data_IF_516855909232
#
_entry.id   IF_516855909232
#
_cell.length_a   1.000
_cell.length_b   1.000
_cell.length_c   1.000
_cell.angle_alpha   90.00
_cell.angle_beta   90.00
_cell.angle_gamma   90.00
#
_symmetry.space_group_name_H-M   'P 1'
#
loop_
_entity.id
_entity.type
_entity.pdbx_description
1 polymer ?
#
# COMPACT_ATOMS: atom_id res chain seq x y z
N UNK A 1 10.69 -24.26 14.48
CA UNK A 1 10.28 -22.62 14.99
C UNK A 1 11.18 -21.71 14.10
N UNK A 2 12.03 -22.22 13.55
CA UNK A 2 13.07 -21.11 12.82
C UNK A 2 12.95 -20.62 11.47
N UNK A 3 12.04 -21.72 10.97
CA UNK A 3 10.72 -21.59 9.49
C UNK A 3 9.88 -20.21 9.99
N UNK A 4 9.28 -19.92 10.77
CA UNK A 4 8.01 -19.14 11.39
C UNK A 4 8.96 -18.15 11.40
N UNK A 5 9.90 -17.84 12.22
CA UNK A 5 10.84 -16.53 13.23
C UNK A 5 11.27 -16.17 11.33
N UNK A 6 11.54 -16.64 10.54
CA UNK A 6 12.04 -16.25 9.11
C UNK A 6 10.94 -15.69 8.55
N UNK A 7 10.01 -16.14 8.35
CA UNK A 7 8.89 -15.77 8.01
C UNK A 7 8.24 -14.66 8.43
N UNK A 8 7.94 -14.67 9.59
CA UNK A 8 7.87 -13.39 10.22
C UNK A 8 8.27 -11.90 10.41
N UNK A 9 9.91 -12.36 10.36
CA UNK A 9 10.72 -11.38 9.98
C UNK A 9 10.84 -10.97 8.64
N UNK A 10 10.52 -11.73 7.82
CA UNK A 10 10.94 -11.39 6.04
C UNK A 10 9.26 -10.27 6.12
N UNK A 11 7.94 -10.68 6.85
CA UNK A 11 6.93 -10.06 6.57
C UNK A 11 6.98 -8.84 7.25
N UNK A 12 7.51 -8.62 8.45
CA UNK A 12 7.71 -7.33 9.13
C UNK A 12 8.91 -6.54 7.79
N UNK A 13 9.94 -6.86 7.33
CA UNK A 13 10.40 -6.46 6.61
C UNK A 13 10.17 -6.03 5.07
N UNK A 14 9.27 -6.85 4.41
CA UNK A 14 8.60 -6.31 3.63
C UNK A 14 7.40 -5.28 3.90
N UNK A 15 6.62 -5.09 5.13
CA UNK A 15 5.85 -3.83 5.36
C UNK A 15 6.59 -3.31 5.65
N UNK A 16 8.05 -2.76 6.34
CA UNK A 16 8.70 -1.88 5.90
C UNK A 16 8.85 -1.00 4.49
N UNK A 17 8.84 -1.54 3.68
CA UNK A 17 9.52 -1.89 2.31
C UNK A 17 8.48 -0.59 1.83
N UNK A 18 7.24 -1.48 2.23
CA UNK A 18 5.95 -0.82 1.71
C UNK A 18 5.59 0.26 2.24
N UNK A 19 5.86 0.23 3.76
CA UNK A 19 5.68 1.74 4.40
C UNK A 19 6.67 3.05 3.55
N UNK A 20 7.59 2.53 3.39
CA UNK A 20 8.82 3.49 2.74
C UNK A 20 8.20 4.08 1.24
N UNK A 21 7.43 3.16 0.49
CA UNK A 21 7.25 3.46 -0.81
C UNK A 21 5.54 4.41 -0.26
N UNK A 22 5.09 4.01 0.15
CA UNK A 22 4.05 5.23 0.66
C UNK A 22 4.44 6.38 0.92
N UNK A 23 5.33 6.39 1.89
CA UNK A 23 6.15 7.60 2.31
C UNK A 23 6.46 8.00 0.94
N UNK A 24 7.03 7.32 -0.01
CA UNK A 24 7.63 8.02 -1.28
C UNK A 24 6.22 8.50 -2.32
N UNK A 25 4.99 7.98 -2.40
CA UNK A 25 4.10 8.74 -2.81
C UNK A 25 3.47 9.50 -2.20
N UNK A 26 3.58 9.37 -1.17
CA UNK A 26 2.95 10.85 -0.52
C UNK A 26 4.09 11.85 -0.99
N UNK A 27 5.20 12.18 -1.09
CA UNK A 27 6.32 13.21 -1.59
C UNK A 27 5.81 13.58 -3.10
N UNK A 28 4.91 12.72 -3.86
CA UNK A 28 4.93 12.46 -5.15
C UNK A 28 3.57 13.04 -5.28
N UNK A 29 2.80 12.99 -4.94
CA UNK A 29 1.20 13.28 -4.60
C UNK A 29 0.95 15.03 -3.66
N UNK A 30 2.08 15.31 -3.41
CA UNK A 30 2.30 16.39 -3.06
C UNK A 30 2.75 17.47 -3.98
N UNK A 31 3.26 17.24 -4.63
CA UNK A 31 4.18 17.61 -5.86
C UNK A 31 2.91 18.73 -6.75
N UNK A 32 3.47 19.81 -7.22
CA UNK A 32 2.53 20.70 -8.09
C UNK A 32 1.94 20.14 -9.06
N UNK A 33 3.14 19.30 -9.91
CA UNK A 33 2.53 18.93 -11.45
C UNK A 33 2.61 17.14 -10.77
N UNK A 34 1.64 16.42 -11.04
CA UNK A 34 1.38 14.77 -10.82
C UNK A 34 2.23 14.07 -11.92
N UNK A 35 3.59 13.69 -11.19
CA UNK A 35 4.87 13.02 -12.03
C UNK A 35 3.89 11.76 -12.29
N UNK A 36 3.47 11.27 -13.46
CA UNK A 36 2.59 10.47 -14.06
C UNK A 36 3.93 8.95 -13.76
N UNK A 37 5.02 8.75 -14.28
CA UNK A 37 5.94 7.95 -14.62
C UNK A 37 6.20 7.67 -13.23
N UNK A 38 6.42 8.55 -12.14
CA UNK A 38 7.15 8.39 -10.95
C UNK A 38 5.92 7.43 -9.79
N UNK A 39 4.68 7.78 -10.52
CA UNK A 39 3.36 7.35 -9.47
C UNK A 39 3.66 5.97 -10.14
N UNK A 40 3.45 5.74 -11.38
CA UNK A 40 3.55 4.23 -12.05
C UNK A 40 4.64 3.24 -11.38
N UNK A 41 5.87 4.03 -11.05
CA UNK A 41 6.43 3.20 -11.00
C UNK A 41 6.11 3.04 -9.30
N UNK A 42 5.94 3.64 -8.76
CA UNK A 42 5.11 3.71 -6.78
C UNK A 42 4.27 2.44 -7.25
N UNK A 43 3.17 2.32 -8.13
CA UNK A 43 2.07 1.61 -8.05
C UNK A 43 2.59 -0.01 -8.38
N UNK A 44 3.91 0.12 -9.08
CA UNK A 44 4.41 -1.19 -9.29
C UNK A 44 4.81 -1.93 -8.45
N UNK A 45 5.63 -0.80 -7.69
CA UNK A 45 6.35 -1.36 -6.64
C UNK A 45 5.63 -1.96 -4.92
N UNK A 46 4.86 -1.02 -4.76
CA UNK A 46 3.11 -1.70 -4.11
C UNK A 46 2.83 -2.77 -4.68
N UNK A 47 2.33 -2.83 -5.71
CA UNK A 47 1.74 -4.36 -6.36
C UNK A 47 2.82 -5.56 -5.93
N UNK A 48 4.06 -5.44 -6.56
CA UNK A 48 5.22 -6.34 -6.05
C UNK A 48 5.05 -6.82 -4.53
N UNK A 49 4.83 -5.66 -3.81
CA UNK A 49 5.31 -5.93 -2.33
C UNK A 49 4.09 -6.27 -1.72
N UNK A 50 3.02 -6.07 -2.37
CA UNK A 50 1.50 -7.09 -1.53
C UNK A 50 1.61 -7.94 -2.09
N UNK A 51 2.09 -8.29 -3.35
CA UNK A 51 2.08 -10.05 -3.72
C UNK A 51 3.15 -10.86 -2.48
N UNK A 52 3.94 -9.97 -2.48
CA UNK A 52 4.96 -10.57 -1.61
C UNK A 52 4.23 -10.97 -0.10
N UNK A 53 3.49 -10.13 0.54
CA UNK A 53 2.93 -10.14 1.67
C UNK A 53 2.06 -10.98 1.88
N UNK A 54 0.89 -11.17 0.55
CA UNK A 54 0.07 -12.04 0.55
C UNK A 54 0.88 -13.96 0.63
N UNK A 55 1.76 -13.77 0.03
CA UNK A 55 2.60 -15.03 -0.19
C UNK A 55 3.00 -15.96 1.03
N UNK A 56 3.67 -14.66 1.66
CA UNK A 56 3.97 -14.85 3.59
C UNK A 56 2.57 -15.37 4.26
N UNK A 57 1.64 -14.93 3.38
CA UNK A 57 0.75 -15.00 5.35
C UNK A 57 -0.13 -16.14 4.56
N UNK A 58 -0.04 -16.45 3.06
CA UNK A 58 -0.20 -18.46 3.25
C UNK A 58 0.14 -19.11 3.60
N UNK A 59 1.38 -18.72 3.62
CA UNK A 59 2.85 -19.78 4.35
C UNK A 59 2.44 -19.69 5.94
N UNK A 60 1.81 -18.80 6.79
CA UNK A 60 1.92 -18.61 7.71
C UNK A 60 1.11 -19.70 8.75
N UNK A 61 -0.08 -19.76 8.12
CA UNK A 61 -0.66 -20.81 8.75
C UNK A 61 -0.32 -22.43 8.83
N UNK A 62 0.22 -22.70 7.67
CA UNK A 62 0.37 -23.45 7.58
C UNK A 62 2.10 -24.29 8.71
N UNK A 63 2.75 -23.50 8.81
CA UNK A 63 3.46 -23.41 9.84
C UNK A 63 3.07 -23.49 11.01
N UNK A 64 2.04 -22.36 11.60
CA UNK A 64 1.65 -22.33 12.58
C UNK A 64 1.20 -23.72 13.06
N UNK A 65 0.27 -24.24 12.00
CA UNK A 65 -0.35 -25.73 12.64
C UNK A 65 0.91 -26.84 12.81
N UNK A 66 2.20 -26.73 12.23
CA UNK A 66 2.90 -27.56 12.27
C UNK A 66 3.51 -27.79 13.42
N UNK A 67 3.79 -26.14 14.02
CA UNK A 67 4.50 -25.95 15.28
C UNK A 67 2.84 -25.96 16.84
N UNK A 68 1.70 -25.88 16.12
CA UNK A 68 0.48 -26.20 17.48
C UNK A 68 0.49 -24.56 17.77
N UNK A 69 0.79 -23.59 17.05
CA UNK A 69 1.03 -22.03 17.65
C UNK A 69 0.13 -21.10 16.76
N UNK A 70 -0.38 -20.23 17.08
CA UNK A 70 -1.50 -19.59 16.50
C UNK A 70 -1.02 -17.66 17.42
N UNK A 71 -1.47 -16.85 16.18
CA UNK A 71 -1.22 -15.55 16.30
C UNK A 71 -2.06 -15.45 17.63
N UNK A 72 -2.04 -14.17 18.46
CA UNK A 72 -0.90 -13.66 18.79
C UNK A 72 -0.11 -13.95 19.42
N UNK A 73 0.21 -15.21 19.34
CA UNK A 73 1.49 -16.01 20.29
C UNK A 73 1.48 -16.32 21.62
N UNK A 74 0.91 -15.93 22.50
CA UNK A 74 0.44 -16.40 23.84
C UNK A 74 0.98 -17.35 24.48
N UNK A 75 2.73 -16.83 25.45
CA UNK A 75 3.38 -17.48 25.72
C UNK A 75 4.59 -17.64 25.07
N UNK A 76 4.51 -17.23 23.82
CA UNK A 76 6.22 -16.65 23.18
C UNK A 76 6.79 -15.46 22.84
N UNK A 77 7.03 -14.82 23.87
CA UNK A 77 7.80 -13.65 23.79
C UNK A 77 8.11 -13.21 22.78
N UNK A 78 9.08 -13.72 22.07
CA UNK A 78 9.45 -13.50 20.55
C UNK A 78 8.95 -13.31 19.76
N UNK A 79 8.03 -14.52 19.72
CA UNK A 79 6.88 -14.30 18.17
C UNK A 79 6.02 -13.29 18.69
N UNK A 80 5.60 -13.42 20.13
CA UNK A 80 4.98 -12.38 20.65
C UNK A 80 4.91 -11.08 20.22
N UNK A 81 6.14 -10.73 20.27
CA UNK A 81 6.39 -9.41 19.42
C UNK A 81 6.64 -8.81 17.74
N UNK A 82 7.40 -9.85 17.92
CA UNK A 82 7.16 -9.78 15.87
C UNK A 82 6.30 -9.65 15.51
N UNK A 83 4.99 -10.27 15.91
CA UNK A 83 3.88 -10.21 15.52
C UNK A 83 3.07 -8.95 15.84
N UNK A 84 3.66 -8.27 17.23
CA UNK A 84 3.02 -6.88 17.45
C UNK A 84 3.60 -6.03 16.39
N UNK A 85 4.88 -5.82 16.10
CA UNK A 85 5.64 -5.03 15.08
C UNK A 85 4.66 -5.05 13.83
N UNK A 86 4.55 -6.36 13.50
CA UNK A 86 3.96 -6.69 12.06
C UNK A 86 2.14 -5.75 12.29
N UNK A 87 1.64 -5.84 13.44
CA UNK A 87 0.57 -5.49 13.65
C UNK A 87 0.49 -3.42 13.61
N UNK A 88 1.40 -3.24 14.00
CA UNK A 88 1.72 -2.15 14.36
C UNK A 88 2.16 -1.24 12.91
N UNK A 89 3.03 -2.33 12.21
CA UNK A 89 3.52 -1.71 10.67
C UNK A 89 1.88 -1.50 9.83
N UNK A 90 0.96 -2.77 9.94
CA UNK A 90 -0.11 -2.98 9.05
C UNK A 90 -1.16 -1.73 9.53
N UNK A 91 -1.05 -1.34 10.71
CA UNK A 91 -1.94 -0.27 10.56
C UNK A 91 -1.07 0.96 10.15
N UNK A 92 -0.17 1.46 10.36
CA UNK A 92 0.51 2.59 10.08
C UNK A 92 0.21 2.84 8.41
N UNK A 93 0.45 1.75 7.66
CA UNK A 93 0.65 1.26 6.18
C UNK A 93 -1.24 1.64 5.84
N UNK A 94 -2.20 1.31 6.59
CA UNK A 94 -3.53 1.59 6.43
C UNK A 94 -3.61 3.20 6.82
N UNK A 95 -3.02 3.58 7.81
CA UNK A 95 -3.17 5.31 7.87
C UNK A 95 -2.94 5.68 6.62
N UNK A 96 -1.44 5.45 6.34
CA UNK A 96 -0.53 6.46 5.54
C UNK A 96 -1.14 6.02 3.69
N UNK A 97 -1.95 5.04 3.72
CA UNK A 97 -2.36 4.74 2.14
C UNK A 97 -3.87 5.36 2.07
N UNK A 98 -4.75 5.31 3.29
CA UNK A 98 -5.86 5.90 3.21
C UNK A 98 -5.69 7.63 3.27
N UNK A 99 -4.44 8.17 3.74
CA UNK A 99 -3.92 9.78 3.63
C UNK A 99 -3.72 10.08 2.17
N UNK A 100 -2.65 9.03 1.45
CA UNK A 100 -2.40 9.19 -0.04
C UNK A 100 -3.33 8.97 -0.81
N UNK A 101 -4.67 8.22 -0.73
CA UNK A 101 -5.69 7.73 -1.46
C UNK A 101 -6.34 9.37 -1.82
N UNK A 102 -6.52 9.69 -0.21
CA UNK A 102 -7.31 11.26 -0.72
C UNK A 102 -6.43 12.40 -1.17
N UNK A 103 -4.81 12.26 -1.34
CA UNK A 103 -4.26 13.23 -2.08
C UNK A 103 -4.17 13.09 -3.16
N UNK A 104 -4.37 11.71 -3.65
CA UNK A 104 -4.78 11.47 -5.07
C UNK A 104 -6.03 11.51 -5.45
N UNK A 105 -7.08 12.08 -4.53
CA UNK A 105 -8.74 12.12 -4.94
C UNK A 105 -8.44 13.84 -5.06
N UNK A 106 -8.05 14.23 -3.98
CA UNK A 106 -7.36 16.23 -4.65
C UNK A 106 -7.30 16.20 -5.57
N UNK A 107 -6.26 15.75 -6.01
CA UNK A 107 -5.37 16.30 -7.65
C UNK A 107 -6.00 15.68 -8.75
N UNK A 108 -6.69 14.82 -8.44
CA UNK A 108 -7.37 14.30 -9.36
C UNK A 108 -9.10 15.51 -9.80
N UNK A 109 -9.81 15.67 -8.70
CA UNK A 109 -10.31 17.02 -8.50
C UNK A 109 -9.83 17.80 -9.38
N UNK A 110 -8.81 18.44 -8.42
CA UNK A 110 -8.09 19.90 -9.29
C UNK A 110 -7.74 19.62 -10.56
N UNK A 111 -7.31 18.80 -10.73
CA UNK A 111 -7.12 18.14 -12.47
C UNK A 111 -8.41 18.63 -13.22
N UNK A 112 -9.18 17.79 -13.04
CA UNK A 112 -10.19 18.09 -13.54
C UNK A 112 -11.10 19.50 -13.86
N UNK A 113 -11.14 20.21 -12.10
CA UNK A 113 -11.45 21.35 -12.59
C UNK A 113 -10.54 22.76 -13.46
N UNK A 114 -9.30 22.23 -13.37
CA UNK A 114 -7.98 22.66 -14.81
C UNK A 114 -8.66 22.30 -16.26
N UNK A 115 -8.53 20.97 -16.61
CA UNK A 115 -9.65 20.17 -17.47
C UNK A 115 -11.14 21.04 -18.07
N UNK A 116 -11.83 21.01 -16.39
CA UNK A 116 -13.17 22.07 -17.15
C UNK A 116 -13.19 23.27 -17.67
N UNK A 117 -12.00 24.12 -17.25
CA UNK A 117 -11.34 25.26 -16.99
C UNK A 117 -11.34 25.30 -19.11
N UNK A 118 -9.80 24.44 -19.41
CA UNK A 118 -9.42 24.30 -20.58
C UNK A 118 -10.46 24.05 -21.78
N UNK A 119 -11.56 23.49 -21.47
CA UNK A 119 -12.51 22.67 -22.48
C UNK A 119 -14.02 23.89 -22.42
N UNK A 120 -13.82 24.81 -21.69
CA UNK A 120 -14.81 25.73 -22.13
C UNK A 120 -13.90 26.71 -23.17
N UNK A 121 -12.85 26.73 -23.28
CA UNK A 121 -12.05 27.18 -24.55
C UNK A 121 -11.27 25.94 -25.71
N UNK A 122 -11.42 25.28 -25.38
CA UNK A 122 -10.71 23.82 -26.46
C UNK A 122 -11.48 22.83 -25.76
N UNK A 123 -11.98 22.15 -26.85
CA UNK A 123 -12.26 20.09 -26.78
C UNK A 123 -11.31 19.75 -26.18
N UNK A 124 -11.79 19.07 -24.40
CA UNK A 124 -10.96 18.30 -23.56
C UNK A 124 -11.12 16.77 -25.02
N UNK A 125 -9.39 16.35 -25.11
CA UNK A 125 -9.25 14.93 -24.98
C UNK A 125 -9.03 13.55 -24.36
N UNK A 126 -9.40 14.42 -22.82
CA UNK A 126 -9.43 13.49 -21.86
C UNK A 126 -10.69 12.92 -21.27
N UNK A 127 -11.12 11.90 -21.01
CA UNK A 127 -12.22 11.55 -20.24
C UNK A 127 -11.46 11.22 -18.90
N UNK A 128 -12.83 11.25 -17.93
CA UNK A 128 -12.70 11.19 -16.34
C UNK A 128 -12.25 9.90 -15.89
N UNK A 129 -12.52 8.75 -16.92
CA UNK A 129 -12.15 7.23 -16.80
C UNK A 129 -11.16 6.78 -16.39
N UNK A 130 -10.07 7.61 -17.14
CA UNK A 130 -8.39 6.90 -17.19
C UNK A 130 -8.06 7.55 -15.50
N UNK A 131 -8.64 8.63 -15.01
CA UNK A 131 -8.58 9.09 -13.80
C UNK A 131 -9.00 8.38 -12.26
N UNK A 132 -10.25 8.01 -12.69
CA UNK A 132 -11.01 7.16 -11.69
C UNK A 132 -10.64 5.57 -11.53
N UNK A 133 -9.97 5.13 -12.73
CA UNK A 133 -9.38 3.96 -12.36
C UNK A 133 -8.33 3.85 -11.94
N UNK A 134 -6.90 4.95 -12.05
CA UNK A 134 -5.67 5.22 -11.08
C UNK A 134 -6.59 4.82 -9.35
N UNK A 135 -7.24 6.18 -9.31
CA UNK A 135 -7.66 6.08 -8.13
C UNK A 135 -8.36 5.08 -7.49
N UNK A 136 -9.09 3.97 -8.00
CA UNK A 136 -9.54 3.04 -7.87
C UNK A 136 -9.01 1.80 -7.53
N UNK A 137 -7.55 1.87 -8.38
CA UNK A 137 -6.47 0.51 -8.03
C UNK A 137 -5.61 1.10 -7.10
N UNK A 138 -5.16 2.63 -6.75
CA UNK A 138 -5.02 2.76 -4.96
C UNK A 138 -5.33 2.36 -4.20
N UNK A 139 -6.73 2.18 -4.11
CA UNK A 139 -7.77 2.20 -3.11
C UNK A 139 -7.93 0.74 -2.89
N UNK A 140 -8.13 -0.05 -3.58
CA UNK A 140 -8.08 -1.46 -3.47
C UNK A 140 -6.77 -2.03 -3.23
N UNK A 141 -5.52 -1.84 -3.77
CA UNK A 141 -4.48 -2.80 -3.35
C UNK A 141 -4.51 -2.67 -1.61
N UNK A 142 -4.81 -1.64 -1.01
CA UNK A 142 -4.43 -1.57 0.29
C UNK A 142 -5.58 -1.99 1.51
N UNK A 143 -6.32 -2.02 0.87
CA UNK A 143 -7.96 -1.99 1.65
C UNK A 143 -8.39 -3.30 3.03
N UNK A 144 -7.05 -4.23 1.79
CA UNK A 144 -7.21 -5.46 3.29
C UNK A 144 -6.82 -5.20 4.81
#
# INVERSE_FOLDING_TARGET
>A
MDRLRTLLDKLAETLRTLDDVLAQEQQLLCADELPGVALQRITDSKSQLLATVAWLEQQRPTLEANLALRAPYPGHESFGERWRQIQQLSQSLREKNQHNGLLLNQQIAHNQQALAILSQNNKSLYGPDGQSRAASLLGRKIGV
#
